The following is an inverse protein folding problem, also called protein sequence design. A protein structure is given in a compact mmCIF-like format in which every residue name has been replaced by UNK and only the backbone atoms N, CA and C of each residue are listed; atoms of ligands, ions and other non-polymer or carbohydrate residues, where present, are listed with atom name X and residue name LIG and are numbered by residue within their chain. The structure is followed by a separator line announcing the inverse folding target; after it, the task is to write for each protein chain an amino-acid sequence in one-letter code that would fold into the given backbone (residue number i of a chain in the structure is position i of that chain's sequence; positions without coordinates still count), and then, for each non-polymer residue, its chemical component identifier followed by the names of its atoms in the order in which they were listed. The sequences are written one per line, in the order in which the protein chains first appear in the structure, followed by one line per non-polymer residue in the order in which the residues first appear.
data_IF_818962698923
#
_entry.id   IF_818962698923
#
_cell.length_a   1.000
_cell.length_b   1.000
_cell.length_c   1.000
_cell.angle_alpha   90.00
_cell.angle_beta   90.00
_cell.angle_gamma   90.00
#
_symmetry.space_group_name_H-M   'P 1'
#
loop_
_entity.id
_entity.type
_entity.pdbx_description
1 polymer ?
#
# COMPACT_ATOMS: atom_id res chain seq x y z
N UNK A 1 -3.96 16.10 -24.78
CA UNK A 1 -4.04 16.78 -23.96
C UNK A 1 -5.36 17.41 -23.60
N UNK A 2 -5.89 16.57 -22.72
CA UNK A 2 -7.61 17.41 -22.33
C UNK A 2 -7.59 17.64 -20.94
N UNK A 3 -7.42 18.89 -20.51
CA UNK A 3 -7.29 19.49 -19.42
C UNK A 3 -9.12 20.12 -19.35
N UNK A 4 -9.67 19.20 -18.10
CA UNK A 4 -10.73 19.55 -17.85
C UNK A 4 -10.83 21.02 -16.61
N UNK A 5 -11.89 21.80 -17.27
CA UNK A 5 -12.52 22.98 -16.29
C UNK A 5 -13.18 23.07 -15.28
N UNK A 6 -12.97 22.43 -14.63
CA UNK A 6 -14.03 22.18 -13.21
C UNK A 6 -13.15 22.94 -11.72
N UNK A 7 -13.32 23.89 -11.29
CA UNK A 7 -13.19 24.51 -10.09
C UNK A 7 -14.30 24.39 -9.04
N UNK A 8 -14.83 23.08 -8.66
CA UNK A 8 -15.56 23.71 -7.79
C UNK A 8 -15.23 24.39 -6.66
N UNK A 9 -15.83 25.34 -5.96
CA UNK A 9 -15.61 26.26 -4.66
C UNK A 9 -16.05 25.89 -3.58
N UNK A 10 -16.04 24.27 -3.36
CA UNK A 10 -16.39 23.77 -2.12
C UNK A 10 -15.08 22.90 -1.45
N UNK A 11 -14.65 23.63 -0.67
CA UNK A 11 -14.07 22.80 0.49
C UNK A 11 -15.16 21.79 1.01
N UNK A 12 -14.52 20.59 0.22
CA UNK A 12 -15.24 19.07 0.63
C UNK A 12 -14.69 18.85 1.94
N UNK A 13 -14.96 19.01 2.97
CA UNK A 13 -14.93 17.81 3.89
C UNK A 13 -15.45 16.53 3.47
N UNK A 14 -14.20 15.69 3.39
CA UNK A 14 -14.37 15.04 1.99
C UNK A 14 -14.69 13.32 3.57
N UNK A 15 -15.74 12.93 4.23
CA UNK A 15 -16.08 12.10 4.75
C UNK A 15 -17.37 11.85 4.37
N UNK A 16 -17.50 11.39 2.98
CA UNK A 16 -18.89 10.93 2.28
C UNK A 16 -18.54 9.58 1.93
N UNK A 17 -20.02 9.44 1.82
CA UNK A 17 -20.18 7.77 1.65
C UNK A 17 -19.46 7.14 0.78
N UNK A 18 -18.79 7.42 -0.42
CA UNK A 18 -17.71 7.08 -1.51
C UNK A 18 -16.74 6.72 -0.65
N UNK A 19 -16.01 6.87 0.18
CA UNK A 19 -14.78 6.44 1.00
C UNK A 19 -14.78 5.08 0.81
N UNK A 20 -15.50 4.39 0.26
CA UNK A 20 -14.97 2.99 0.38
C UNK A 20 -14.68 2.77 -1.13
N UNK A 21 -15.42 3.16 -1.80
CA UNK A 21 -14.87 3.27 -3.05
C UNK A 21 -13.73 3.65 -3.86
N UNK A 22 -12.98 5.14 -3.69
CA UNK A 22 -11.67 5.44 -3.18
C UNK A 22 -11.12 4.69 -3.21
N UNK A 23 -11.02 3.90 -1.29
CA UNK A 23 -10.30 3.32 -1.36
C UNK A 23 -9.96 1.79 -2.25
N UNK A 24 -11.28 1.05 -2.92
CA UNK A 24 -11.26 -0.17 -3.41
C UNK A 24 -10.48 0.28 -4.89
N UNK A 25 -10.67 1.22 -5.28
CA UNK A 25 -10.09 1.97 -6.69
C UNK A 25 -8.50 2.12 -6.42
N UNK A 26 -8.31 2.53 -5.22
CA UNK A 26 -6.83 2.09 -5.50
C UNK A 26 -5.82 1.03 -4.89
N UNK A 27 -6.35 0.03 -4.53
CA UNK A 27 -6.11 -1.29 -4.60
C UNK A 27 -6.40 -1.36 -5.93
N UNK A 28 -7.52 -1.54 -6.56
CA UNK A 28 -7.52 -2.13 -7.73
C UNK A 28 -6.54 -1.51 -8.83
N UNK A 29 -5.93 -0.51 -8.72
CA UNK A 29 -5.15 0.25 -9.45
C UNK A 29 -3.76 -0.18 -9.25
N UNK A 30 -3.33 -0.52 -8.07
CA UNK A 30 -2.31 -0.85 -7.61
C UNK A 30 -2.16 -2.55 -7.65
N UNK A 31 -2.75 -3.15 -7.31
CA UNK A 31 -2.67 -4.55 -7.48
C UNK A 31 -2.57 -4.91 -9.27
N UNK A 32 -3.56 -3.82 -10.25
CA UNK A 32 -3.26 -4.33 -11.96
C UNK A 32 -2.00 -3.80 -12.37
N UNK A 33 -1.46 -2.54 -11.96
CA UNK A 33 -0.03 -2.38 -12.03
C UNK A 33 0.95 -3.06 -11.66
N UNK A 34 0.74 -3.00 -10.31
CA UNK A 34 2.04 -4.46 -10.11
C UNK A 34 2.18 -5.79 -10.52
N UNK A 35 0.62 -6.09 -10.70
CA UNK A 35 0.32 -7.57 -11.95
C UNK A 35 1.07 -7.17 -13.13
N UNK A 36 0.77 -6.26 -13.58
CA UNK A 36 1.63 -5.94 -15.39
C UNK A 36 2.92 -5.79 -14.79
N UNK A 37 3.68 -5.39 -14.16
CA UNK A 37 5.14 -6.01 -13.73
C UNK A 37 5.64 -6.83 -13.84
N UNK A 38 4.64 -8.05 -12.52
CA UNK A 38 5.37 -9.52 -12.03
C UNK A 38 4.68 -10.32 -13.24
N UNK A 39 3.39 -10.46 -13.85
CA UNK A 39 2.94 -11.42 -14.25
C UNK A 39 3.30 -11.35 -16.49
N UNK A 40 3.51 -9.62 -16.77
CA UNK A 40 3.58 -9.96 -18.48
C UNK A 40 4.91 -9.24 -18.29
N UNK A 41 5.47 -8.10 -17.44
CA UNK A 41 6.68 -8.29 -17.64
C UNK A 41 8.07 -8.67 -17.06
N UNK A 42 7.50 -9.18 -16.27
CA UNK A 42 8.48 -9.71 -15.13
C UNK A 42 9.79 -9.10 -14.72
N UNK A 43 9.40 -8.02 -14.32
CA UNK A 43 10.14 -6.90 -14.00
C UNK A 43 10.47 -6.62 -12.26
N UNK A 44 9.58 -7.49 -11.73
CA UNK A 44 9.69 -7.77 -10.41
C UNK A 44 8.94 -9.28 -10.07
N UNK A 45 10.04 -9.86 -8.90
CA UNK A 45 9.52 -10.91 -8.52
C UNK A 45 8.83 -10.61 -7.33
N UNK A 46 8.19 -10.17 -6.65
CA UNK A 46 6.89 -10.31 -5.69
C UNK A 46 5.77 -10.13 -6.27
N UNK A 47 4.96 -11.19 -6.16
CA UNK A 47 3.30 -11.26 -6.69
C UNK A 47 2.68 -10.38 -5.67
N UNK A 48 1.30 -9.35 -6.34
CA UNK A 48 0.62 -8.65 -5.46
C UNK A 48 -0.46 -9.41 -5.99
N UNK A 49 -0.91 -9.37 -4.18
CA UNK A 49 -2.36 -9.96 -3.75
C UNK A 49 -2.98 -9.05 -2.88
N UNK A 50 -4.55 -9.16 -3.24
CA UNK A 50 -5.04 -8.20 -2.94
C UNK A 50 -5.72 -8.70 -1.56
N UNK A 51 -6.09 -7.79 -0.33
CA UNK A 51 -6.88 -8.15 0.73
C UNK A 51 -6.55 -9.57 1.13
N UNK A 52 -5.65 -9.97 1.22
CA UNK A 52 -4.58 -11.36 1.58
C UNK A 52 -4.73 -11.54 2.58
N UNK A 53 -5.07 -12.53 3.63
CA UNK A 53 -4.13 -12.69 4.86
C UNK A 53 -2.82 -12.81 5.30
N UNK A 54 -2.08 -12.42 6.12
CA UNK A 54 -0.71 -12.79 6.03
C UNK A 54 0.26 -13.92 6.40
N UNK A 55 -0.85 -14.86 6.84
CA UNK A 55 -0.71 -16.56 7.48
C UNK A 55 -2.46 -17.29 7.07
N UNK A 56 -2.21 -18.71 7.32
CA UNK A 56 -3.29 -19.46 7.47
C UNK A 56 -3.81 -19.60 8.39
N UNK A 57 -5.03 -19.51 9.13
CA UNK A 57 -5.94 -19.57 10.02
C UNK A 57 -6.78 -18.25 10.07
N UNK A 58 -7.34 -18.08 11.64
CA UNK A 58 -8.19 -16.91 11.98
C UNK A 58 -7.36 -15.86 12.67
N UNK A 59 -7.68 -14.56 12.75
CA UNK A 59 -7.34 -13.50 13.06
C UNK A 59 -5.92 -13.51 12.58
N UNK A 60 -5.48 -13.61 11.71
CA UNK A 60 -4.51 -12.70 11.04
C UNK A 60 -4.60 -11.46 10.50
N UNK A 61 -3.80 -10.48 10.46
CA UNK A 61 -3.94 -9.10 9.35
C UNK A 61 -4.11 -9.55 8.31
N UNK A 62 -5.04 -8.68 7.81
CA UNK A 62 -5.18 -8.39 6.03
C UNK A 62 -4.94 -7.46 5.64
N UNK A 63 -3.35 -7.19 5.30
CA UNK A 63 -3.01 -5.70 4.07
C UNK A 63 -3.87 -5.36 3.50
N UNK A 64 -3.92 -3.85 2.82
CA UNK A 64 -4.82 -4.34 1.23
C UNK A 64 -4.31 -4.57 0.51
N UNK A 65 -2.84 -4.70 0.18
CA UNK A 65 -2.26 -5.05 -0.71
C UNK A 65 -0.68 -5.57 0.03
N UNK A 66 -0.57 -7.05 -1.00
CA UNK A 66 0.67 -7.62 0.26
C UNK A 66 1.25 -8.13 -1.32
N UNK A 67 2.80 -8.21 -0.87
CA UNK A 67 3.57 -8.76 -2.22
C UNK A 67 4.11 -9.79 -1.35
N UNK A 68 4.26 -11.02 -2.34
CA UNK A 68 4.71 -12.08 -1.80
C UNK A 68 5.67 -13.11 -2.91
N UNK A 69 7.03 -13.54 -1.96
CA UNK A 69 7.85 -13.55 -2.19
C UNK A 69 7.52 -15.24 -2.54
N UNK A 70 7.13 -16.14 -3.86
CA UNK A 70 6.48 -16.88 -3.90
C UNK A 70 8.17 -18.61 -3.56
N UNK A 71 9.37 -17.38 -3.67
CA UNK A 71 10.42 -18.77 -3.81
C UNK A 71 11.16 -18.78 -2.44
N UNK A 72 10.63 -17.60 -1.33
CA UNK A 72 10.60 -17.45 -0.02
C UNK A 72 9.32 -17.92 0.74
N UNK A 73 8.55 -18.23 -0.01
CA UNK A 73 7.11 -18.59 1.01
C UNK A 73 6.76 -17.42 1.99
N UNK A 74 7.22 -16.18 1.63
CA UNK A 74 7.43 -14.78 2.34
C UNK A 74 6.50 -13.64 1.87
N UNK A 75 5.48 -13.00 2.93
CA UNK A 75 5.40 -11.29 2.33
C UNK A 75 6.15 -10.92 2.71
N UNK A 76 7.16 -9.79 1.77
CA UNK A 76 8.13 -8.74 1.77
C UNK A 76 7.81 -7.56 1.72
N UNK A 77 6.58 -7.39 1.49
CA UNK A 77 6.18 -5.68 1.32
C UNK A 77 4.49 -5.48 1.26
N UNK A 78 3.95 -4.58 2.60
CA UNK A 78 2.68 -4.51 2.75
C UNK A 78 2.00 -3.32 2.73
N UNK A 79 0.95 -3.05 1.96
CA UNK A 79 0.79 -1.71 1.42
C UNK A 79 -1.00 -1.91 2.11
N UNK A 80 -0.97 -0.26 2.67
CA UNK A 80 -2.35 -0.07 3.49
C UNK A 80 -2.81 1.47 2.82
N UNK A 81 -4.07 1.26 1.98
CA UNK A 81 -4.61 2.53 1.66
C UNK A 81 -5.07 2.97 2.31
N UNK A 82 -5.31 4.32 3.08
CA UNK A 82 -5.81 5.04 4.51
C UNK A 82 -6.62 6.17 3.83
N UNK A 83 -7.36 6.80 4.64
CA UNK A 83 -8.06 8.24 4.52
C UNK A 83 -7.64 9.12 5.77
N UNK A 84 -7.65 10.20 5.83
CA UNK A 84 -6.87 10.94 7.04
C UNK A 84 -7.49 10.63 8.38
N UNK A 85 -8.20 9.76 8.41
CA UNK A 85 -8.75 9.43 9.64
C UNK A 85 -7.78 8.19 10.17
N UNK A 86 -7.37 7.09 9.08
CA UNK A 86 -6.66 6.65 9.62
C UNK A 86 -5.38 5.95 9.36
N UNK A 87 -5.11 7.01 9.02
CA UNK A 87 -3.60 7.11 8.03
C UNK A 87 -2.19 6.64 9.50
N UNK A 88 -2.59 7.34 10.36
CA UNK A 88 -1.41 7.27 11.41
C UNK A 88 -1.69 5.84 12.37
N UNK A 89 -3.17 5.30 12.13
CA UNK A 89 -3.33 4.08 13.09
C UNK A 89 -2.45 2.78 12.04
N UNK A 90 -2.96 2.92 10.53
CA UNK A 90 -2.58 2.00 9.41
C UNK A 90 -0.90 2.50 9.71
N UNK A 91 0.02 3.65 9.73
CA UNK A 91 1.04 3.99 10.02
C UNK A 91 1.93 2.70 11.11
N UNK A 92 1.05 3.01 12.47
CA UNK A 92 1.18 1.88 13.49
C UNK A 92 1.53 0.82 13.20
N UNK A 93 0.27 -0.27 12.48
CA UNK A 93 0.21 -1.01 11.95
C UNK A 93 1.06 -1.82 11.18
N UNK A 94 1.35 -0.71 10.29
CA UNK A 94 2.58 -1.58 9.46
C UNK A 94 3.98 -1.94 10.31
N UNK A 95 4.43 -0.63 11.11
CA UNK A 95 5.66 -0.79 11.99
C UNK A 95 5.25 -2.07 12.51
N UNK A 96 4.33 -2.37 13.62
CA UNK A 96 4.21 -3.16 14.11
C UNK A 96 4.06 -4.39 13.71
N UNK A 97 3.42 -4.71 12.37
CA UNK A 97 3.67 -6.05 11.79
C UNK A 97 4.93 -6.32 11.09
N UNK A 98 5.65 -5.19 10.83
CA UNK A 98 7.08 -5.38 10.72
C UNK A 98 8.16 -5.88 11.60
N UNK A 99 8.33 -5.20 12.51
CA UNK A 99 9.21 -4.81 13.72
C UNK A 99 8.70 -6.36 14.76
N UNK A 100 7.12 -6.49 15.16
CA UNK A 100 6.88 -6.99 16.17
C UNK A 100 6.80 -8.43 15.83
N UNK A 101 6.27 -8.54 14.27
CA UNK A 101 6.21 -10.18 13.79
C UNK A 101 6.78 -10.84 13.22
N UNK A 102 6.99 -11.99 12.62
CA UNK A 102 7.82 -13.01 12.33
C UNK A 102 7.75 -13.09 11.09
N UNK A 103 6.77 -12.93 10.55
CA UNK A 103 5.92 -13.08 9.20
C UNK A 103 7.06 -12.64 7.72
N UNK A 104 8.48 -12.05 8.13
CA UNK A 104 9.54 -11.84 7.32
C UNK A 104 8.88 -10.61 6.05
N UNK A 105 8.38 -9.60 6.57
CA UNK A 105 7.83 -8.37 6.28
C UNK A 105 9.09 -7.35 6.46
N UNK A 106 9.80 -6.69 4.96
CA UNK A 106 10.79 -5.43 4.84
C UNK A 106 10.60 -4.11 4.50
N UNK A 107 9.46 -4.67 4.05
CA UNK A 107 9.03 -3.07 3.68
C UNK A 107 7.68 -2.94 3.85
N UNK A 108 6.95 -1.29 4.45
CA UNK A 108 5.73 -1.31 4.48
C UNK A 108 5.52 0.38 4.06
N UNK A 109 4.31 0.48 3.24
CA UNK A 109 3.64 1.71 3.01
C UNK A 109 2.00 2.00 3.27
N UNK A 110 2.29 2.99 3.69
CA UNK A 110 0.52 3.40 3.47
C UNK A 110 0.65 4.74 3.01
N UNK A 111 -0.54 4.78 1.95
CA UNK A 111 -0.81 6.01 0.95
C UNK A 111 -2.14 6.33 1.00
N UNK A 112 -2.45 7.51 1.90
CA UNK A 112 -3.58 8.26 1.79
C UNK A 112 -4.16 8.44 0.87
N UNK A 113 -5.10 8.27 0.73
CA UNK A 113 -6.08 8.45 -1.25
C UNK A 113 -6.52 9.83 -0.74
N UNK A 114 -6.94 10.55 0.15
CA UNK A 114 -7.85 11.86 0.09
C UNK A 114 -6.10 12.64 -0.18
N UNK A 115 -4.85 12.51 0.51
CA UNK A 115 -4.54 13.77 0.42
C UNK A 115 -2.87 13.51 -0.42
N UNK A 116 -3.10 12.15 -1.09
CA UNK A 116 -1.75 11.42 -1.95
C UNK A 116 -0.15 11.65 -1.19
N UNK A 117 -0.23 11.26 -0.41
CA UNK A 117 0.95 11.11 0.77
C UNK A 117 1.40 9.94 0.86
N UNK A 118 2.21 9.46 0.64
CA UNK A 118 2.96 8.23 0.75
C UNK A 118 3.74 8.31 2.30
N UNK A 119 3.72 7.42 2.40
CA UNK A 119 4.65 7.01 4.01
C UNK A 119 5.23 5.65 3.59
N UNK A 120 6.38 5.35 3.79
CA UNK A 120 7.45 3.88 4.00
C UNK A 120 7.72 4.01 4.95
N UNK A 121 7.95 2.40 5.26
CA UNK A 121 8.52 1.80 6.71
C UNK A 121 9.60 1.06 6.14
N UNK A 122 10.67 0.90 6.42
CA UNK A 122 11.13 -0.53 6.36
C UNK A 122 12.09 -1.50 7.81
N UNK A 123 12.00 -2.34 7.85
CA UNK A 123 12.40 -2.81 8.79
C UNK A 123 13.78 -2.54 9.40
N UNK A 124 14.17 -2.54 10.75
CA UNK A 124 15.20 -1.95 11.20
C UNK A 124 15.13 -0.25 11.46
N UNK A 125 14.50 0.70 10.84
CA UNK A 125 14.95 2.17 10.64
C UNK A 125 14.05 2.29 12.02
N UNK A 126 14.13 1.93 12.88
CA UNK A 126 13.95 2.29 14.56
C UNK A 126 12.52 2.95 14.52
N UNK A 127 11.39 2.81 14.03
CA UNK A 127 10.19 3.29 14.19
C UNK A 127 10.26 4.90 13.42
N UNK A 128 10.99 5.13 12.34
CA UNK A 128 11.23 6.32 11.73
C UNK A 128 10.45 6.14 10.04
N UNK A 129 9.58 6.08 10.01
CA UNK A 129 8.91 6.48 8.43
C UNK A 129 9.46 7.10 7.48
N UNK A 130 9.22 7.18 6.50
CA UNK A 130 9.55 9.06 5.45
C UNK A 130 8.77 8.88 4.23
N UNK A 131 8.52 10.33 3.97
CA UNK A 131 7.85 10.27 2.53
C UNK A 131 8.36 10.31 1.20
N UNK A 132 7.75 8.57 1.14
CA UNK A 132 8.20 7.78 -0.24
C UNK A 132 7.43 6.65 -0.55
N UNK A 133 7.26 6.39 -2.16
CA UNK A 133 6.50 5.85 -2.33
C UNK A 133 7.26 4.56 -3.46
N UNK A 134 8.07 4.67 -3.33
CA UNK A 134 9.61 4.13 -3.61
C UNK A 134 10.27 3.00 -3.01
N UNK A 135 10.07 1.61 -3.44
CA UNK A 135 10.46 0.32 -2.70
C UNK A 135 11.69 0.09 -3.09
N UNK A 136 12.57 -0.14 -2.52
CA UNK A 136 14.10 -0.79 -2.99
C UNK A 136 14.27 -2.03 -2.59
N UNK A 137 12.92 -2.92 -2.37
CA UNK A 137 13.33 -4.23 -2.55
C UNK A 137 12.73 -4.57 -4.34
N UNK A 138 11.70 -3.57 -4.67
CA UNK A 138 11.54 -3.97 -6.18
C UNK A 138 12.25 -3.06 -7.46
N UNK A 139 12.81 -1.77 -6.55
CA UNK A 139 13.28 -0.68 -7.47
C UNK A 139 12.39 0.13 -8.64
N UNK A 140 11.39 -0.06 -7.42
CA UNK A 140 9.93 0.75 -8.03
C UNK A 140 9.42 1.94 -7.22
N UNK A 141 9.12 2.72 -8.06
CA UNK A 141 8.10 4.16 -7.59
C UNK A 141 6.89 3.90 -7.80
N UNK A 142 5.67 3.60 -6.71
CA UNK A 142 4.29 3.32 -7.02
C UNK A 142 3.61 4.94 -6.76
N UNK A 143 4.18 5.66 -6.68
CA UNK A 143 3.63 7.06 -6.90
C UNK A 143 2.43 7.44 -8.10
N UNK A 144 3.05 6.81 -9.17
CA UNK A 144 2.28 7.21 -10.28
C UNK A 144 1.49 5.58 -10.73
N UNK A 145 1.30 4.57 -9.74
CA UNK A 145 -0.17 3.84 -9.72
C UNK A 145 -1.65 4.09 -9.55
N UNK A 146 -1.42 4.95 -8.45
CA UNK A 146 -2.67 5.43 -8.20
C UNK A 146 -3.76 6.73 -8.50
#
# INVERSE_FOLDING_TARGET
MYESPYRSPFVLHDDGPNAPLEHQRTISRLTVELGVLFYHKQAIRLEPLPETPLSEGPGHSVPDVLLFDNQAEKTRIIIEVSNNRGFDADLRKIIRLIEEDDYGILEGFVYNYKTRAWLRYRKGDSGAATESSYSELMGVDMGGMV
#
